data_IF_196641406531
#
_entry.id   IF_196641406531
#
_cell.length_a   1.000
_cell.length_b   1.000
_cell.length_c   1.000
_cell.angle_alpha   90.00
_cell.angle_beta   90.00
_cell.angle_gamma   90.00
#
_symmetry.space_group_name_H-M   'P 1'
#
loop_
_entity.id
_entity.type
_entity.pdbx_description
1 polymer ?
#
# COMPACT_ATOMS: atom_id res chain seq x y z
N UNK A 1 -8.23 -7.98 29.93
CA UNK A 1 -8.52 -8.09 28.17
C UNK A 1 -9.50 -9.32 28.10
N UNK A 2 -10.97 -8.47 27.87
CA UNK A 2 -11.99 -9.40 27.57
C UNK A 2 -12.24 -10.43 26.71
N UNK A 3 -10.99 -11.27 26.36
CA UNK A 3 -11.41 -12.30 25.38
C UNK A 3 -11.57 -12.54 23.87
N UNK A 4 -11.87 -10.78 23.50
CA UNK A 4 -12.59 -10.90 22.34
C UNK A 4 -11.55 -11.31 21.30
N UNK A 5 -11.83 -12.07 20.34
CA UNK A 5 -10.65 -12.35 18.81
C UNK A 5 -11.35 -10.85 18.08
N UNK A 6 -9.94 -10.38 17.81
CA UNK A 6 -9.66 -9.55 16.34
C UNK A 6 -11.05 -9.45 15.45
N UNK A 7 -11.53 -8.36 15.19
CA UNK A 7 -12.14 -8.22 13.98
C UNK A 7 -11.41 -7.40 12.66
N UNK A 8 -10.09 -6.74 12.64
CA UNK A 8 -9.47 -6.60 11.65
C UNK A 8 -7.67 -6.52 12.34
N UNK A 9 -7.03 -6.39 11.25
CA UNK A 9 -5.78 -6.91 11.94
C UNK A 9 -4.46 -6.46 10.42
N UNK A 10 -3.88 -5.30 10.52
CA UNK A 10 -2.89 -4.22 9.93
C UNK A 10 -1.42 -4.92 10.21
N UNK A 11 -0.80 -5.52 9.47
CA UNK A 11 0.84 -6.00 9.59
C UNK A 11 1.14 -5.09 8.37
N UNK A 12 3.08 -5.27 8.47
CA UNK A 12 3.53 -5.35 7.47
C UNK A 12 3.48 -5.88 5.93
N UNK A 13 4.15 -5.53 4.58
CA UNK A 13 3.93 -7.20 3.92
C UNK A 13 4.63 -8.38 3.65
N UNK A 14 4.74 -8.65 5.24
CA UNK A 14 5.33 -10.08 5.10
C UNK A 14 4.22 -11.20 4.89
N UNK A 15 4.65 -12.70 4.16
CA UNK A 15 3.77 -13.15 3.70
C UNK A 15 4.03 -14.93 5.06
N UNK A 16 4.85 -14.45 5.76
CA UNK A 16 4.65 -15.50 6.65
C UNK A 16 3.63 -14.97 8.18
N UNK A 17 3.88 -13.56 8.05
CA UNK A 17 2.50 -12.79 8.98
C UNK A 17 1.00 -13.45 8.20
N UNK A 18 1.55 -13.31 7.06
CA UNK A 18 0.03 -13.22 6.37
C UNK A 18 -0.55 -14.85 6.66
N UNK A 19 0.24 -15.40 6.04
CA UNK A 19 -0.12 -17.05 6.44
C UNK A 19 -0.59 -17.49 7.56
N UNK A 20 -0.08 -16.99 8.98
CA UNK A 20 0.17 -17.63 10.51
C UNK A 20 -1.66 -16.82 10.89
N UNK A 21 -1.49 -15.44 10.40
CA UNK A 21 -2.71 -14.79 10.54
C UNK A 21 -4.17 -15.26 10.42
N UNK A 22 -3.61 -15.63 9.15
CA UNK A 22 -4.59 -16.19 8.15
C UNK A 22 -5.00 -17.69 8.69
N UNK A 23 -4.51 -18.23 9.53
CA UNK A 23 -4.80 -19.65 10.05
C UNK A 23 -5.60 -19.85 11.54
N UNK A 24 -4.61 -18.33 12.36
CA UNK A 24 -4.92 -18.08 13.73
C UNK A 24 -6.66 -17.50 13.66
N UNK A 25 -6.87 -16.35 12.65
CA UNK A 25 -7.42 -15.45 13.11
C UNK A 25 -8.41 -15.62 11.63
N UNK A 26 -9.14 -16.53 11.49
CA UNK A 26 -9.90 -16.81 10.55
C UNK A 26 -11.17 -15.87 9.59
N UNK A 27 -11.60 -15.13 10.98
CA UNK A 27 -12.70 -13.93 10.78
C UNK A 27 -11.67 -12.68 10.72
N UNK A 28 -10.97 -12.61 10.73
CA UNK A 28 -9.91 -11.16 10.81
C UNK A 28 -9.91 -10.65 9.50
N UNK A 29 -10.34 -9.60 9.10
CA UNK A 29 -9.79 -8.70 7.61
C UNK A 29 -8.40 -8.68 8.02
N UNK A 30 -7.21 -9.26 7.08
CA UNK A 30 -6.07 -8.65 7.66
C UNK A 30 -5.97 -7.91 5.87
N UNK A 31 -4.87 -6.75 6.57
CA UNK A 31 -4.45 -5.65 5.48
C UNK A 31 -2.98 -5.48 6.00
N UNK A 32 -2.68 -5.08 4.65
CA UNK A 32 -1.06 -4.57 4.69
C UNK A 32 -1.23 -2.98 5.49
N UNK A 33 -0.30 -2.82 6.36
CA UNK A 33 -0.53 -1.33 6.43
C UNK A 33 0.36 -0.51 5.13
N UNK A 34 -0.48 0.62 5.53
CA UNK A 34 0.08 2.13 4.38
C UNK A 34 1.13 2.26 5.35
N UNK A 35 1.36 3.10 6.16
CA UNK A 35 2.70 3.77 6.85
C UNK A 35 4.06 2.46 6.55
N UNK A 36 3.78 1.04 6.03
CA UNK A 36 5.01 0.43 5.97
C UNK A 36 5.11 0.57 4.47
N UNK A 37 4.32 0.61 3.77
CA UNK A 37 4.14 0.85 2.27
C UNK A 37 4.95 2.07 2.01
N UNK A 38 4.37 3.35 2.60
CA UNK A 38 5.24 4.44 2.72
C UNK A 38 6.56 4.40 3.04
N UNK A 39 7.09 3.88 3.93
CA UNK A 39 8.20 3.88 4.21
C UNK A 39 8.78 3.33 3.61
N UNK A 40 8.31 2.19 2.97
CA UNK A 40 9.19 1.15 2.30
C UNK A 40 9.35 1.85 0.67
N UNK A 41 8.94 2.79 0.34
CA UNK A 41 8.46 3.33 -0.87
C UNK A 41 9.83 4.93 -1.09
N UNK A 42 10.29 5.26 0.37
CA UNK A 42 11.35 6.04 0.66
C UNK A 42 12.10 5.17 0.56
N UNK A 43 12.28 4.23 1.38
CA UNK A 43 13.65 3.29 0.97
C UNK A 43 14.57 3.12 -0.53
N UNK A 44 13.07 2.73 -1.37
CA UNK A 44 13.30 1.75 -2.76
C UNK A 44 13.29 3.03 -3.50
N UNK A 45 12.45 3.89 -3.61
CA UNK A 45 12.12 4.83 -4.41
C UNK A 45 12.59 6.57 -4.00
N UNK A 46 13.40 6.47 -2.72
CA UNK A 46 14.12 7.86 -2.24
C UNK A 46 14.54 8.55 -3.48
N UNK A 47 15.65 7.82 -4.34
CA UNK A 47 16.62 8.93 -5.26
C UNK A 47 15.16 9.83 -6.42
N UNK A 48 14.05 8.52 -6.95
CA UNK A 48 13.07 8.92 -7.70
C UNK A 48 12.36 9.82 -7.25
N UNK A 49 12.16 9.82 -5.76
CA UNK A 49 11.15 10.97 -5.20
C UNK A 49 12.19 12.24 -4.78
N UNK A 50 12.98 12.40 -4.85
CA UNK A 50 14.53 13.19 -4.68
C UNK A 50 14.36 14.13 -6.12
N UNK A 51 14.24 13.59 -7.47
CA UNK A 51 14.73 13.83 -8.72
C UNK A 51 13.27 14.05 -9.50
N UNK A 52 12.35 14.06 -9.07
CA UNK A 52 11.14 14.10 -9.85
C UNK A 52 10.35 15.18 -8.68
N UNK A 53 9.85 16.48 -9.05
CA UNK A 53 9.42 17.41 -8.21
C UNK A 53 7.64 16.79 -8.17
N UNK A 54 7.05 16.74 -6.81
CA UNK A 54 5.70 16.77 -6.53
C UNK A 54 5.41 14.85 -6.20
N UNK A 55 6.39 14.28 -7.45
CA UNK A 55 6.05 12.83 -7.17
C UNK A 55 5.84 12.13 -5.92
N UNK A 56 6.33 12.11 -4.55
CA UNK A 56 6.08 12.10 -3.33
C UNK A 56 5.17 12.41 -2.70
N UNK A 57 4.93 13.91 -2.98
CA UNK A 57 3.25 14.27 -2.41
C UNK A 57 2.13 13.90 -3.12
N UNK A 58 2.23 13.33 -3.98
CA UNK A 58 1.33 12.91 -4.84
C UNK A 58 1.35 11.57 -5.01
N UNK A 59 2.28 10.18 -4.54
CA UNK A 59 2.06 9.37 -3.93
C UNK A 59 1.28 9.49 -2.87
N UNK A 60 2.09 10.35 -1.84
CA UNK A 60 1.24 10.49 -0.44
C UNK A 60 0.19 10.69 -0.53
N UNK A 61 -0.55 11.46 -1.17
CA UNK A 61 -1.62 12.20 -1.02
C UNK A 61 -3.14 11.40 -1.86
N UNK A 62 -2.49 10.44 -3.20
CA UNK A 62 -3.22 8.93 -3.41
C UNK A 62 -3.52 8.37 -2.37
N UNK A 63 -2.44 7.18 -2.37
CA UNK A 63 -2.42 6.75 -0.61
C UNK A 63 -3.78 7.00 0.73
N UNK A 64 -3.40 8.44 1.15
CA UNK A 64 -3.96 8.68 2.07
C UNK A 64 -5.54 9.27 1.77
N UNK A 65 -5.57 9.64 0.32
CA UNK A 65 -7.05 9.84 0.37
C UNK A 65 -7.81 9.37 -0.80
N UNK A 66 -7.56 8.28 -1.20
CA UNK A 66 -8.11 6.99 -2.23
C UNK A 66 -8.92 6.24 -1.23
N UNK A 67 -10.69 6.14 -1.37
CA UNK A 67 -11.82 5.81 -0.66
C UNK A 67 -11.92 4.42 -1.25
N UNK A 68 -11.99 4.23 -2.33
CA UNK A 68 -11.98 3.22 -3.45
C UNK A 68 -10.76 2.57 -4.01
N UNK A 69 -10.52 1.43 -4.38
CA UNK A 69 -10.23 0.77 -5.47
C UNK A 69 -9.98 1.58 -6.85
N UNK A 70 -10.78 2.03 -7.24
CA UNK A 70 -11.34 2.67 -8.55
C UNK A 70 -10.81 3.83 -8.73
N UNK A 71 -10.99 4.82 -7.28
CA UNK A 71 -10.00 6.32 -7.41
C UNK A 71 -8.84 5.84 -7.47
N UNK A 72 -8.41 5.02 -6.80
CA UNK A 72 -7.07 4.81 -6.36
C UNK A 72 -6.72 4.86 -7.86
N UNK A 73 -6.75 3.62 -8.62
CA UNK A 73 -6.57 3.03 -10.01
C UNK A 73 -6.36 3.99 -10.99
N UNK A 74 -7.20 4.44 -11.12
CA UNK A 74 -6.99 6.44 -11.67
C UNK A 74 -6.22 7.22 -11.40
N UNK A 75 -6.37 7.57 -10.07
CA UNK A 75 -4.74 9.08 -9.70
C UNK A 75 -3.75 8.21 -9.79
N UNK A 76 -3.59 6.53 -9.42
CA UNK A 76 -2.29 6.02 -9.65
C UNK A 76 -2.23 5.80 -11.14
N UNK A 77 -2.50 5.20 -11.97
CA UNK A 77 -2.30 5.63 -13.42
C UNK A 77 -1.89 6.83 -14.02
N UNK A 78 -2.54 8.03 -13.46
CA UNK A 78 -2.17 9.20 -13.63
C UNK A 78 -0.79 9.42 -13.26
N UNK A 79 -1.00 9.59 -11.72
CA UNK A 79 0.48 9.61 -11.24
C UNK A 79 2.07 8.82 -12.51
N UNK A 80 1.68 7.73 -12.38
CA UNK A 80 2.43 6.98 -13.27
C UNK A 80 3.31 7.39 -14.57
N UNK A 81 1.89 7.86 -15.36
CA UNK A 81 1.51 8.46 -16.47
C UNK A 81 2.60 10.05 -16.28
N UNK A 82 2.56 10.67 -15.51
CA UNK A 82 2.68 11.84 -15.33
C UNK A 82 4.50 12.28 -14.98
N UNK A 83 4.94 11.60 -14.00
CA UNK A 83 6.05 10.97 -13.21
C UNK A 83 7.34 9.84 -14.50
N UNK A 84 6.72 9.56 -15.51
CA UNK A 84 7.37 8.54 -15.99
C UNK A 84 8.38 7.50 -14.82
N UNK A 85 7.09 7.10 -14.18
CA UNK A 85 7.79 6.32 -13.08
C UNK A 85 7.54 4.58 -14.09
N UNK A 86 6.79 4.56 -15.09
CA UNK A 86 6.46 3.08 -15.26
C UNK A 86 7.54 1.87 -15.03
N UNK A 87 8.88 2.36 -15.33
CA UNK A 87 10.21 1.35 -15.11
C UNK A 87 10.52 1.04 -13.96
N UNK A 88 9.76 1.56 -12.22
CA UNK A 88 10.05 1.24 -11.08
C UNK A 88 9.58 0.30 -10.87
N UNK A 89 10.06 -1.09 -10.55
CA UNK A 89 9.29 -2.12 -10.33
C UNK A 89 8.43 -1.72 -8.59
N UNK A 90 9.01 -1.29 -7.78
CA UNK A 90 8.23 -0.83 -6.30
C UNK A 90 7.18 -0.28 -6.95
N UNK A 91 6.67 0.45 -7.31
CA UNK A 91 5.69 1.19 -8.08
C UNK A 91 4.43 -0.04 -8.75
N UNK A 92 5.12 -1.04 -9.43
CA UNK A 92 4.55 -2.16 -10.09
C UNK A 92 4.14 -2.97 -8.94
N UNK A 93 4.68 -3.40 -7.95
CA UNK A 93 4.90 -4.43 -6.94
C UNK A 93 3.56 -4.07 -6.10
N UNK A 94 3.42 -2.52 -5.68
CA UNK A 94 2.86 -2.41 -4.49
C UNK A 94 1.02 -1.58 -5.44
N UNK A 95 0.84 -1.62 -6.45
CA UNK A 95 -0.26 -1.61 -7.20
C UNK A 95 -0.51 -3.31 -7.27
N UNK A 96 0.19 -4.09 -7.58
CA UNK A 96 -0.49 -5.95 -7.85
C UNK A 96 -1.23 -6.04 -6.46
N UNK A 97 -0.61 -5.53 -5.22
CA UNK A 97 -1.26 -5.83 -4.35
C UNK A 97 -2.36 -4.95 -3.55
N UNK A 98 -2.57 -3.91 -4.49
CA UNK A 98 -3.53 -3.02 -4.45
C UNK A 98 -4.76 -3.18 -3.16
N UNK A 99 -5.27 -4.32 -3.67
CA UNK A 99 -6.70 -5.26 -2.90
C UNK A 99 -6.50 -5.70 -1.33
N UNK A 100 -5.14 -5.40 -1.11
CA UNK A 100 -4.92 -5.65 0.54
C UNK A 100 -4.46 -4.54 0.99
N UNK A 101 -4.79 -3.46 0.52
CA UNK A 101 -3.95 -2.06 1.58
C UNK A 101 -4.92 -0.57 1.34
N UNK A 102 -5.75 -0.84 -0.13
CA UNK A 102 -6.71 -0.05 -0.94
C UNK A 102 -7.79 -0.05 0.12
N UNK A 103 -8.85 0.63 0.55
CA UNK A 103 -10.05 0.63 1.39
C UNK A 103 -10.76 0.31 0.06
N UNK A 104 -12.11 -0.42 0.56
CA UNK A 104 -13.17 -1.53 -0.42
C UNK A 104 -13.93 -0.70 0.42
#
# INVERSE_FOLDING_TARGET
MGGKAPKSIMTDQDGAMRSAIAQVFKHANHRNCVFHIKNKAELKCGRCFDTKEGLQKEFNGIIDNSLTINEFEIDWRAMIEKHEVQHIKYFEDIFRTRNRWVPV
#
